data_IF_698515301646
#
_entry.id   IF_698515301646
#
_cell.length_a   1.000
_cell.length_b   1.000
_cell.length_c   1.000
_cell.angle_alpha   90.00
_cell.angle_beta   90.00
_cell.angle_gamma   90.00
#
_symmetry.space_group_name_H-M   'P 1'
#
loop_
_entity.id
_entity.type
_entity.pdbx_description
1 polymer ?
#
# COMPACT_ATOMS: atom_id res chain seq x y z
N UNK A 1 -9.23 -13.41 -2.65
CA UNK A 1 -9.88 -12.92 -1.64
C UNK A 1 -9.35 -13.70 -0.48
N UNK A 2 -8.57 -14.97 -0.61
CA UNK A 2 -7.77 -15.94 0.09
C UNK A 2 -6.91 -15.32 1.27
N UNK A 3 -6.20 -14.36 -0.18
CA UNK A 3 -4.49 -13.83 0.96
C UNK A 3 -5.43 -12.49 2.29
N UNK A 4 -6.75 -12.03 1.69
CA UNK A 4 -7.00 -11.03 2.97
C UNK A 4 -7.62 -11.58 3.57
N UNK A 5 -7.93 -12.01 3.66
CA UNK A 5 -8.67 -13.02 4.74
C UNK A 5 -7.80 -14.10 5.51
N UNK A 6 -6.49 -14.47 4.60
CA UNK A 6 -5.54 -15.27 5.49
C UNK A 6 -4.81 -14.20 6.53
N UNK A 7 -4.30 -13.26 5.84
CA UNK A 7 -3.39 -12.23 6.83
C UNK A 7 -4.57 -11.68 7.86
N UNK A 8 -6.07 -11.42 7.79
CA UNK A 8 -6.79 -10.89 8.76
C UNK A 8 -6.81 -11.60 9.47
N UNK A 9 -7.03 -13.06 9.67
CA UNK A 9 -6.78 -14.34 10.57
C UNK A 9 -5.41 -14.35 11.37
N UNK A 10 -4.66 -14.52 10.81
CA UNK A 10 -3.28 -14.75 10.92
C UNK A 10 -3.16 -13.56 11.91
N UNK A 11 -3.10 -12.68 11.70
CA UNK A 11 -2.40 -11.20 12.71
C UNK A 11 -4.01 -10.90 13.50
N UNK A 12 -5.15 -11.28 13.38
CA UNK A 12 -5.94 -10.91 13.92
C UNK A 12 -6.45 -9.41 13.68
N UNK A 13 -6.72 -9.06 12.96
CA UNK A 13 -6.94 -7.45 12.45
C UNK A 13 -8.03 -6.85 12.68
N UNK A 14 -8.01 -5.89 13.45
CA UNK A 14 -9.18 -5.40 13.55
C UNK A 14 -9.92 -4.49 12.38
N UNK A 15 -9.02 -3.48 11.67
CA UNK A 15 -8.55 -3.19 10.96
C UNK A 15 -7.90 -3.57 9.24
N UNK A 16 -8.63 -3.94 7.95
CA UNK A 16 -7.35 -3.66 7.34
C UNK A 16 -7.21 -2.93 5.62
N UNK A 17 -6.31 -2.22 5.67
CA UNK A 17 -6.43 -0.99 4.88
C UNK A 17 -5.86 -1.10 3.68
N UNK A 18 -5.77 -0.92 2.52
CA UNK A 18 -5.10 -1.67 1.35
C UNK A 18 -4.95 -0.06 0.52
N UNK A 19 -3.25 -0.01 0.16
CA UNK A 19 -2.89 1.33 0.08
C UNK A 19 -2.52 1.08 -2.23
N UNK A 20 -3.10 1.51 -2.56
CA UNK A 20 -2.52 1.92 -4.08
C UNK A 20 -1.72 3.19 -4.32
N UNK A 21 -0.76 2.75 -5.42
CA UNK A 21 0.00 3.96 -5.96
C UNK A 21 -1.12 4.39 -6.98
N UNK A 22 -1.61 5.94 -7.45
CA UNK A 22 -1.95 6.55 -8.35
C UNK A 22 -1.25 6.41 -9.55
N UNK A 23 -1.86 6.92 -10.45
CA UNK A 23 -1.49 7.11 -11.80
C UNK A 23 -0.42 8.69 -11.55
N UNK A 24 0.91 8.24 -12.31
CA UNK A 24 1.98 9.08 -12.38
C UNK A 24 1.45 10.62 -13.30
N UNK A 25 1.99 11.87 -13.21
CA UNK A 25 3.10 11.83 -12.02
C UNK A 25 2.91 11.82 -10.64
N UNK A 26 4.29 11.46 -9.83
CA UNK A 26 4.34 11.23 -8.24
C UNK A 26 5.44 12.68 -7.86
N UNK A 27 5.25 12.73 -6.68
CA UNK A 27 5.58 13.77 -6.10
C UNK A 27 7.46 13.91 -6.58
N UNK A 28 8.12 12.13 -6.23
CA UNK A 28 9.38 12.22 -6.78
C UNK A 28 9.73 11.98 -8.25
N UNK A 29 8.65 12.25 -9.11
CA UNK A 29 9.22 12.14 -10.18
C UNK A 29 9.54 13.48 -10.58
N UNK A 30 8.33 14.17 -9.97
CA UNK A 30 8.96 16.00 -9.62
C UNK A 30 10.04 16.23 -9.46
N UNK A 31 10.48 15.98 -8.09
CA UNK A 31 11.59 16.03 -7.48
C UNK A 31 12.95 15.45 -8.41
N UNK A 32 12.96 14.50 -9.03
CA UNK A 32 13.81 13.74 -9.60
C UNK A 32 13.59 12.89 -11.11
N UNK A 33 13.30 13.64 -12.19
CA UNK A 33 13.13 13.25 -13.17
C UNK A 33 13.26 11.52 -13.55
N UNK A 34 14.53 11.29 -13.72
CA UNK A 34 14.74 10.15 -14.02
C UNK A 34 14.17 8.78 -12.51
N UNK A 35 13.82 9.26 -12.11
CA UNK A 35 13.16 8.02 -10.67
C UNK A 35 12.38 7.20 -11.32
N UNK A 36 12.74 5.65 -11.01
CA UNK A 36 12.31 4.49 -11.81
C UNK A 36 12.60 4.48 -13.49
N UNK A 37 13.38 5.60 -14.10
CA UNK A 37 13.93 5.40 -15.29
C UNK A 37 14.36 3.98 -15.55
N UNK A 38 13.95 3.59 -16.79
CA UNK A 38 14.22 1.97 -17.44
C UNK A 38 13.57 0.93 -16.38
N UNK A 39 12.60 1.07 -15.45
CA UNK A 39 11.35 0.42 -15.03
C UNK A 39 10.27 -0.03 -16.00
N UNK A 40 10.43 -1.33 -16.79
CA UNK A 40 9.66 -1.64 -17.97
C UNK A 40 8.05 -1.27 -18.01
N UNK A 41 7.21 -0.86 -18.92
CA UNK A 41 5.99 -0.14 -18.66
C UNK A 41 4.61 -1.80 -17.96
N UNK A 42 4.15 -0.92 -17.65
CA UNK A 42 3.05 -1.90 -17.16
C UNK A 42 2.34 -2.69 -18.26
N UNK A 43 1.79 -3.92 -18.42
CA UNK A 43 1.67 -4.62 -19.56
C UNK A 43 0.18 -4.36 -19.85
N UNK A 44 0.27 -4.28 -20.83
CA UNK A 44 -1.46 -3.98 -21.55
C UNK A 44 -2.86 -4.20 -20.66
N UNK A 45 -3.69 -3.40 -20.36
CA UNK A 45 -4.84 -3.59 -19.49
C UNK A 45 -4.36 -4.09 -18.27
N UNK A 46 -2.85 -3.57 -17.73
CA UNK A 46 -3.28 -4.18 -16.41
C UNK A 46 -3.36 -2.82 -15.37
N UNK A 47 -3.54 -1.76 -15.71
CA UNK A 47 -4.03 -0.37 -15.19
C UNK A 47 -5.81 -0.52 -15.19
N UNK A 48 -6.44 -1.11 -16.10
CA UNK A 48 -7.86 -1.04 -16.48
C UNK A 48 -7.99 -2.51 -15.12
N UNK A 49 -7.37 -3.90 -14.87
CA UNK A 49 -7.62 -4.40 -14.25
C UNK A 49 -7.13 -4.18 -12.86
N UNK A 50 -6.13 -3.34 -12.28
CA UNK A 50 -6.25 -2.48 -11.14
C UNK A 50 -7.63 -1.74 -10.87
N UNK A 51 -8.53 -1.28 -11.96
CA UNK A 51 -9.13 -0.74 -11.80
C UNK A 51 -10.47 -1.41 -11.52
N UNK A 52 -10.95 -2.32 -12.24
CA UNK A 52 -11.62 -3.70 -11.13
C UNK A 52 -11.14 -4.26 -10.44
N UNK A 53 -10.03 -4.54 -10.10
CA UNK A 53 -9.60 -5.11 -8.11
C UNK A 53 -10.26 -4.01 -7.47
N UNK A 54 -9.94 -2.76 -7.58
CA UNK A 54 -10.47 -1.28 -6.50
C UNK A 54 -11.91 -1.33 -6.37
N UNK A 55 -12.85 -1.75 -7.55
CA UNK A 55 -14.39 -1.64 -7.40
C UNK A 55 -14.74 -2.81 -6.97
N UNK A 56 -14.07 -3.94 -7.58
CA UNK A 56 -14.52 -5.58 -6.27
C UNK A 56 -14.10 -5.30 -4.95
N UNK A 57 -13.27 -4.98 -4.38
CA UNK A 57 -12.39 -5.24 -3.09
C UNK A 57 -13.36 -3.75 -2.70
N UNK A 58 -13.69 -2.87 -2.91
CA UNK A 58 -14.52 -1.69 -2.48
C UNK A 58 -16.20 -2.36 -1.93
N UNK A 59 -16.49 -3.35 -3.15
CA UNK A 59 -18.17 -3.60 -3.28
C UNK A 59 -17.98 -5.05 -1.94
N UNK A 60 -16.69 -5.62 -1.92
CA UNK A 60 -16.93 -6.13 -0.75
C UNK A 60 -16.35 -6.20 1.23
N UNK A 61 -16.92 -4.40 0.62
CA UNK A 61 -16.83 -3.35 1.54
C UNK A 61 -14.88 -3.44 2.11
N UNK A 62 -13.77 -3.64 1.74
CA UNK A 62 -12.38 -3.57 2.12
C UNK A 62 -12.16 -1.86 1.74
N UNK A 63 -11.59 -1.47 2.87
CA UNK A 63 -10.80 0.46 2.57
C UNK A 63 -9.89 -0.02 1.83
N UNK A 64 -9.55 0.64 0.75
CA UNK A 64 -8.60 0.98 -0.22
C UNK A 64 -8.12 2.78 -0.54
N UNK A 65 -7.03 2.92 0.30
CA UNK A 65 -6.98 4.33 0.02
C UNK A 65 -5.87 4.53 -1.28
N UNK A 66 -6.00 5.73 -1.71
CA UNK A 66 -5.10 6.11 -2.88
C UNK A 66 -5.09 7.91 -3.21
N UNK A 67 -3.73 8.52 -2.97
CA UNK A 67 -3.42 9.66 -3.17
C UNK A 67 -2.84 10.08 -3.70
N UNK A 68 -3.64 11.50 -5.00
CA UNK A 68 -3.04 11.80 -5.91
C UNK A 68 -1.59 12.78 -5.32
N UNK A 69 -0.23 11.98 -6.62
CA UNK A 69 1.06 12.68 -6.09
C UNK A 69 1.36 12.07 -5.35
N UNK A 70 1.69 10.60 -4.29
CA UNK A 70 1.87 9.93 -3.39
C UNK A 70 2.30 8.18 -3.98
N UNK A 71 3.05 8.04 -3.87
CA UNK A 71 3.28 6.72 -3.69
C UNK A 71 2.31 5.48 -2.65
N UNK A 72 1.96 4.56 -2.72
CA UNK A 72 1.55 3.03 -1.57
C UNK A 72 2.32 3.16 -0.26
N UNK A 73 4.24 3.58 -0.52
CA UNK A 73 5.09 3.68 0.66
C UNK A 73 4.77 4.55 1.45
N UNK A 74 4.36 6.21 0.60
CA UNK A 74 4.03 7.21 1.25
C UNK A 74 2.82 7.35 2.07
N UNK A 75 1.71 6.54 1.69
CA UNK A 75 0.67 6.34 1.96
C UNK A 75 0.65 5.29 3.75
N UNK A 76 1.32 4.39 3.45
CA UNK A 76 1.50 3.15 4.32
C UNK A 76 1.85 3.86 5.85
N UNK A 77 4.07 4.75 5.18
CA UNK A 77 4.39 5.28 5.91
C UNK A 77 3.87 6.24 7.05
N UNK A 78 2.57 7.12 6.39
CA UNK A 78 1.77 7.80 7.11
C UNK A 78 0.64 7.55 7.90
N UNK A 79 0.37 6.62 7.67
CA UNK A 79 -0.88 5.36 8.17
C UNK A 79 -0.17 4.53 9.35
N UNK A 80 0.61 4.45 9.23
CA UNK A 80 1.35 3.30 10.32
C UNK A 80 1.85 4.23 11.57
N UNK A 81 2.31 5.55 10.73
CA UNK A 81 2.72 6.74 12.06
C UNK A 81 1.39 6.64 13.01
N UNK A 82 0.72 6.79 11.72
CA UNK A 82 -1.07 7.54 12.72
C UNK A 82 -1.51 6.74 13.74
N UNK A 83 -1.12 5.35 13.30
CA UNK A 83 -1.89 4.15 13.98
C UNK A 83 -1.11 3.52 15.23
N UNK A 84 0.48 3.89 15.17
CA UNK A 84 0.81 4.26 16.36
C UNK A 84 0.49 5.23 17.38
N UNK A 85 0.43 6.60 16.98
CA UNK A 85 0.18 7.69 17.62
C UNK A 85 -1.10 7.09 18.13
N UNK A 86 -2.00 6.56 17.67
CA UNK A 86 -3.64 6.34 17.97
C UNK A 86 -3.14 4.77 19.09
N UNK A 87 -2.38 4.25 19.39
CA UNK A 87 -1.70 3.15 20.20
C UNK A 87 -2.27 1.61 19.36
N UNK A 88 -2.31 1.58 18.43
CA UNK A 88 -2.28 0.44 17.56
C UNK A 88 -0.94 -0.29 17.08
N UNK A 89 -0.81 -1.46 16.92
CA UNK A 89 -0.13 -2.02 16.46
C UNK A 89 -0.02 -2.18 15.31
N UNK A 90 0.81 -2.12 14.04
CA UNK A 90 0.68 -2.20 12.42
C UNK A 90 1.22 -3.37 12.15
N UNK A 91 0.92 -4.16 11.38
CA UNK A 91 1.73 -5.22 10.36
C UNK A 91 1.74 -5.10 8.93
N UNK A 92 2.63 -4.38 8.61
CA UNK A 92 2.24 -3.93 6.61
C UNK A 92 2.86 -5.12 5.98
N UNK A 93 1.95 -5.44 5.53
CA UNK A 93 2.01 -7.07 4.43
C UNK A 93 2.91 -6.23 2.62
N UNK A 94 3.61 -6.51 2.58
CA UNK A 94 4.40 -5.87 1.53
C UNK A 94 5.39 -7.07 0.87
N UNK A 95 5.91 -6.86 -0.78
CA UNK A 95 7.42 -7.50 -0.91
C UNK A 95 8.05 -6.63 -1.30
N UNK A 96 7.92 -5.27 -1.25
CA UNK A 96 8.95 -4.14 -0.78
C UNK A 96 9.56 -3.92 0.61
N UNK A 97 10.98 -4.31 0.23
CA UNK A 97 12.48 -4.17 1.51
C UNK A 97 12.10 -2.82 1.89
N UNK A 98 11.79 -1.91 0.96
CA UNK A 98 12.03 -0.20 1.45
C UNK A 98 11.46 -0.08 2.66
N UNK A 99 9.68 -0.81 2.95
CA UNK A 99 9.46 -0.29 3.95
C UNK A 99 9.78 -1.25 5.25
N UNK A 100 10.70 -2.04 5.08
CA UNK A 100 11.56 -2.34 6.15
C UNK A 100 12.09 -0.89 7.35
N UNK A 101 12.21 0.39 6.39
CA UNK A 101 12.58 1.43 7.03
C UNK A 101 11.95 1.43 8.41
N UNK A 102 10.74 1.43 8.30
CA UNK A 102 9.40 1.70 8.95
C UNK A 102 9.30 0.79 10.37
N UNK A 103 9.91 -0.36 10.85
CA UNK A 103 9.68 -1.53 11.37
C UNK A 103 10.50 -0.49 12.90
N UNK A 104 9.41 -0.81 13.80
CA UNK A 104 10.08 -0.51 15.40
C UNK A 104 9.25 -1.31 16.00
N UNK A 105 9.15 -1.00 17.52
CA UNK A 105 8.20 -1.47 18.56
C UNK A 105 6.91 -2.00 18.39
N UNK A 106 5.86 -0.73 17.35
CA UNK A 106 4.49 -1.56 17.57
C UNK A 106 4.24 -1.61 15.59
N UNK A 107 5.90 -1.36 14.99
CA UNK A 107 5.56 -1.54 13.67
C UNK A 107 6.27 -3.20 12.90
N UNK A 108 5.53 -4.16 12.17
CA UNK A 108 6.38 -4.91 11.73
C UNK A 108 6.15 -5.29 10.08
N UNK A 109 6.65 -5.81 9.69
CA UNK A 109 6.77 -5.94 8.09
C UNK A 109 6.74 -7.37 7.69
N UNK A 110 6.13 -7.97 7.26
CA UNK A 110 5.54 -9.17 6.48
C UNK A 110 6.19 -9.31 4.80
N UNK A 111 6.95 -9.87 4.88
CA UNK A 111 7.47 -10.05 3.08
C UNK A 111 7.00 -11.35 2.48
#
# INVERSE_FOLDING_TARGET
MDMLEHLSRKYQAERLILAFDPIPPLFRHLLYPAYKQGRPPAPDGFVYQCGELRDYLSSEGYLSVEVDGYEADDIIGTLSKRARESGFKTTIATCDLDLLQLVNDQVSVEV
#
